data_IF_390075193100
#
_entry.id   IF_390075193100
#
_cell.length_a   1.000
_cell.length_b   1.000
_cell.length_c   1.000
_cell.angle_alpha   90.00
_cell.angle_beta   90.00
_cell.angle_gamma   90.00
#
_symmetry.space_group_name_H-M   'P 1'
#
loop_
_entity.id
_entity.type
_entity.pdbx_description
1 polymer ?
#
# COMPACT_ATOMS: atom_id res chain seq x y z
N UNK A 1 -13.56 -1.67 14.33
CA UNK A 1 -12.63 -0.11 14.94
C UNK A 1 -11.99 -1.33 15.69
N UNK A 2 -11.08 -2.19 15.15
CA UNK A 2 -9.70 -2.31 15.02
C UNK A 2 -9.47 -1.46 14.50
N UNK A 3 -8.26 -0.69 14.66
CA UNK A 3 -7.36 0.76 15.33
C UNK A 3 -6.62 0.89 14.04
N UNK A 4 -7.20 -0.14 13.04
CA UNK A 4 -6.29 -0.27 11.81
C UNK A 4 -7.03 0.79 11.02
N UNK A 5 -6.09 1.71 10.46
CA UNK A 5 -6.67 2.94 9.30
C UNK A 5 -7.48 3.78 9.64
N UNK A 6 -7.66 3.87 11.55
CA UNK A 6 -8.12 5.09 12.04
C UNK A 6 -7.82 6.84 11.82
N UNK A 7 -8.23 7.32 10.91
CA UNK A 7 -7.49 8.97 10.80
C UNK A 7 -7.47 9.76 11.88
N UNK A 8 -8.16 9.58 12.61
CA UNK A 8 -8.27 9.91 13.94
C UNK A 8 -6.89 10.27 14.66
N UNK A 9 -6.44 8.45 14.74
CA UNK A 9 -5.00 8.48 15.39
C UNK A 9 -3.95 8.99 14.78
N UNK A 10 -4.15 9.97 13.05
CA UNK A 10 -3.10 10.14 13.11
C UNK A 10 -2.77 11.71 13.19
N UNK A 11 -3.80 12.33 14.08
CA UNK A 11 -3.59 13.70 14.43
C UNK A 11 -3.95 13.87 16.06
N UNK A 12 -3.88 12.51 16.77
CA UNK A 12 -4.05 12.06 18.47
C UNK A 12 -2.89 12.94 19.00
N UNK A 13 -1.95 12.73 18.12
CA UNK A 13 -0.91 14.10 19.31
C UNK A 13 0.36 14.33 18.16
N UNK A 14 1.02 15.80 18.40
CA UNK A 14 1.60 16.30 17.54
C UNK A 14 2.80 15.32 17.06
N UNK A 15 3.52 14.19 18.32
CA UNK A 15 4.33 13.46 18.29
C UNK A 15 3.39 12.46 17.20
N UNK A 16 2.68 12.20 17.33
CA UNK A 16 2.08 10.88 15.92
C UNK A 16 2.17 11.53 14.71
N UNK A 17 1.46 12.71 14.59
CA UNK A 17 1.53 13.51 13.29
C UNK A 17 2.89 13.76 12.78
N UNK A 18 3.94 13.92 13.32
CA UNK A 18 5.13 13.88 12.67
C UNK A 18 5.89 12.56 12.46
N UNK A 19 5.40 11.66 13.36
CA UNK A 19 5.76 10.05 12.39
C UNK A 19 4.96 9.26 11.28
N UNK A 20 3.53 10.30 11.43
CA UNK A 20 2.65 9.52 9.94
C UNK A 20 3.57 10.80 8.97
N UNK A 21 3.99 11.82 8.87
CA UNK A 21 4.63 12.90 7.71
C UNK A 21 5.67 12.49 7.48
N UNK A 22 7.06 11.84 8.43
CA UNK A 22 7.73 10.97 7.88
C UNK A 22 7.38 9.69 7.04
N UNK A 23 6.45 8.60 7.28
CA UNK A 23 6.00 7.56 6.54
C UNK A 23 5.70 8.22 5.56
N UNK A 24 4.55 9.49 5.48
CA UNK A 24 3.86 9.80 3.94
C UNK A 24 5.17 10.55 3.12
N UNK A 25 6.22 11.11 4.07
CA UNK A 25 7.31 11.83 2.98
C UNK A 25 8.07 10.26 2.27
N UNK A 26 8.63 9.37 2.87
CA UNK A 26 9.43 8.30 2.76
C UNK A 26 8.20 7.02 1.38
N UNK A 27 7.01 7.30 1.99
CA UNK A 27 6.36 7.03 0.79
C UNK A 27 6.48 7.57 -1.02
N UNK A 28 6.37 8.59 -0.52
CA UNK A 28 6.42 9.57 -1.81
C UNK A 28 7.60 9.64 -2.51
N UNK A 29 8.49 9.68 -1.76
CA UNK A 29 10.06 9.37 -1.83
C UNK A 29 10.22 8.50 -3.17
N UNK A 30 9.82 7.20 -2.42
CA UNK A 30 9.75 5.72 -3.12
C UNK A 30 9.06 5.78 -4.48
N UNK A 31 7.43 6.32 -4.30
CA UNK A 31 7.27 6.71 -5.58
C UNK A 31 7.89 7.51 -6.44
N UNK A 32 8.19 8.57 -6.27
CA UNK A 32 8.77 9.53 -6.87
C UNK A 32 10.19 8.73 -7.62
N UNK A 33 10.94 8.05 -7.14
CA UNK A 33 12.56 7.34 -7.65
C UNK A 33 11.31 6.41 -8.53
N UNK A 34 10.42 5.25 -8.39
CA UNK A 34 10.06 4.55 -9.44
C UNK A 34 10.04 5.48 -10.41
N UNK A 35 9.11 6.48 -10.67
CA UNK A 35 8.39 7.42 -11.72
C UNK A 35 9.49 7.94 -12.66
N UNK A 36 10.22 7.95 -12.01
CA UNK A 36 12.07 8.69 -12.30
C UNK A 36 12.78 7.40 -12.98
N UNK A 37 12.16 6.60 -12.74
CA UNK A 37 13.32 5.31 -13.47
C UNK A 37 12.75 4.88 -14.23
N UNK A 38 11.29 4.94 -14.44
CA UNK A 38 10.32 4.41 -15.60
C UNK A 38 10.77 5.76 -16.77
N UNK A 39 11.04 6.94 -16.82
CA UNK A 39 10.61 8.23 -17.39
C UNK A 39 12.32 8.40 -17.91
N UNK A 40 13.35 7.81 -17.23
CA UNK A 40 14.78 7.69 -17.75
C UNK A 40 14.96 6.35 -18.68
N UNK A 41 14.22 4.99 -18.52
CA UNK A 41 13.78 3.73 -19.17
C UNK A 41 13.11 4.21 -20.25
N UNK A 42 12.00 4.86 -20.58
CA UNK A 42 11.34 5.12 -21.65
C UNK A 42 12.24 5.80 -22.74
N UNK A 43 12.86 6.88 -22.38
CA UNK A 43 14.02 7.49 -22.86
C UNK A 43 14.89 6.49 -23.46
N UNK A 44 15.31 5.37 -22.56
CA UNK A 44 15.98 4.49 -23.05
C UNK A 44 16.04 3.58 -24.39
N UNK A 45 14.83 3.28 -24.44
CA UNK A 45 13.55 2.51 -25.33
C UNK A 45 13.79 3.63 -26.89
N UNK A 46 14.02 4.81 -27.05
CA UNK A 46 14.50 5.18 -28.43
C UNK A 46 15.53 4.67 -29.01
N UNK A 47 16.50 4.39 -28.16
CA UNK A 47 17.91 3.83 -28.80
C UNK A 47 18.11 2.21 -28.73
N UNK A 48 17.87 1.98 -29.84
CA UNK A 48 18.45 0.41 -29.98
C UNK A 48 19.54 -0.04 -28.76
N UNK A 49 21.16 0.18 -29.03
CA UNK A 49 21.83 0.56 -27.88
C UNK A 49 21.40 0.52 -27.10
N UNK A 50 20.51 1.27 -26.26
CA UNK A 50 20.22 1.64 -24.40
C UNK A 50 18.97 0.08 -24.18
N UNK A 51 18.73 -0.48 -24.79
CA UNK A 51 17.34 -1.29 -24.51
C UNK A 51 17.59 -1.85 -23.92
N UNK A 52 18.81 -2.44 -23.59
CA UNK A 52 19.11 -3.33 -22.25
C UNK A 52 19.08 -2.74 -21.05
N UNK A 53 20.14 -1.74 -20.96
CA UNK A 53 20.15 -0.70 -19.87
C UNK A 53 18.32 0.01 -19.20
N UNK A 54 17.81 0.29 -20.45
CA UNK A 54 15.86 1.00 -20.23
C UNK A 54 15.36 -0.70 -19.50
N UNK A 55 15.07 -1.44 -19.95
CA UNK A 55 14.82 -3.04 -18.89
C UNK A 55 15.04 -2.90 -17.92
N UNK A 56 16.38 -2.69 -17.48
CA UNK A 56 16.82 -3.17 -16.22
C UNK A 56 16.17 -1.85 -15.22
N UNK A 57 16.12 -0.43 -15.56
CA UNK A 57 15.66 0.73 -15.03
C UNK A 57 14.21 0.55 -14.76
N UNK A 58 13.67 0.05 -16.10
CA UNK A 58 11.74 -0.16 -16.22
C UNK A 58 11.49 -1.29 -14.94
N UNK A 59 12.26 -2.59 -14.87
CA UNK A 59 12.16 -3.44 -13.83
C UNK A 59 12.11 -2.86 -12.50
N UNK A 60 13.78 -2.46 -12.23
CA UNK A 60 13.90 -1.93 -10.95
C UNK A 60 12.97 -0.39 -10.37
N UNK A 61 12.32 0.15 -11.39
CA UNK A 61 11.09 1.26 -11.29
C UNK A 61 10.18 0.33 -10.68
N UNK A 62 9.69 -0.97 -11.40
CA UNK A 62 8.11 -1.30 -11.11
C UNK A 62 8.17 -2.46 -10.11
N UNK A 63 9.85 -2.59 -9.31
CA UNK A 63 9.59 -3.00 -8.05
C UNK A 63 9.26 -2.31 -7.36
N UNK A 64 9.95 -0.95 -7.41
CA UNK A 64 9.62 0.16 -6.29
C UNK A 64 8.00 0.82 -6.15
N UNK A 65 7.42 0.63 -7.39
CA UNK A 65 6.47 0.88 -8.13
C UNK A 65 5.28 -0.62 -7.31
N UNK A 66 5.67 -1.20 -6.68
CA UNK A 66 4.68 -2.54 -6.74
C UNK A 66 4.75 -2.70 -4.91
N UNK A 67 5.69 -1.91 -4.61
CA UNK A 67 5.90 -1.87 -2.99
C UNK A 67 4.98 -1.60 -2.00
N UNK A 68 4.18 -0.72 -2.14
CA UNK A 68 3.08 0.07 -1.72
C UNK A 68 1.67 -0.78 -1.82
N UNK A 69 1.47 -1.11 -2.94
CA UNK A 69 -0.26 -1.74 -3.35
C UNK A 69 -0.06 -2.43 -2.51
N UNK A 70 1.22 -3.68 -2.72
CA UNK A 70 1.60 -5.02 -1.83
C UNK A 70 1.32 -4.92 -0.75
N UNK A 71 1.77 -4.72 -0.04
CA UNK A 71 1.60 -4.11 1.44
C UNK A 71 0.11 -4.30 1.60
N UNK A 72 -0.64 -2.95 0.93
CA UNK A 72 -1.85 -3.26 1.29
C UNK A 72 -2.69 -4.23 0.98
N UNK A 73 -2.50 -4.64 -0.04
CA UNK A 73 -3.20 -6.22 -0.53
C UNK A 73 -2.62 -7.05 0.71
N UNK A 74 -1.72 -6.95 1.05
CA UNK A 74 -1.40 -8.63 1.94
C UNK A 74 -2.14 -8.43 3.02
N UNK A 75 -2.32 -6.73 3.76
CA UNK A 75 -3.10 -6.62 5.28
C UNK A 75 -4.96 -7.14 4.42
N UNK A 76 -4.69 -6.00 3.45
CA UNK A 76 -6.76 -6.83 3.22
C UNK A 76 -6.73 -8.13 2.85
N UNK A 77 -5.82 -9.29 2.43
CA UNK A 77 -6.05 -10.67 2.43
C UNK A 77 -6.02 -11.28 3.88
N UNK A 78 -4.95 -10.32 4.57
CA UNK A 78 -4.97 -11.20 6.09
C UNK A 78 -6.46 -10.53 7.00
N UNK A 79 -6.97 -9.10 6.69
CA UNK A 79 -7.94 -8.57 7.27
C UNK A 79 -9.35 -9.68 7.00
N UNK A 80 -9.40 -10.10 5.51
CA UNK A 80 -10.53 -11.01 4.96
C UNK A 80 -10.61 -12.36 5.95
N UNK A 81 -9.50 -12.95 6.12
CA UNK A 81 -9.39 -13.98 7.29
C UNK A 81 -9.54 -14.05 8.49
N UNK A 82 -9.58 -12.80 8.75
CA UNK A 82 -9.80 -13.03 10.15
C UNK A 82 -11.66 -12.62 11.28
N UNK A 83 -12.28 -13.62 11.68
CA UNK A 83 -13.46 -13.56 12.13
C UNK A 83 -13.78 -12.13 13.12
N UNK A 84 -14.16 -10.71 12.19
CA UNK A 84 -14.82 -9.53 13.02
C UNK A 84 -15.85 -9.37 13.83
N UNK A 85 -15.06 -8.78 14.82
CA UNK A 85 -15.94 -8.99 16.34
C UNK A 85 -16.98 -7.97 15.76
N UNK A 86 -18.56 -8.22 16.49
CA UNK A 86 -19.82 -7.91 16.07
C UNK A 86 -19.23 -6.17 16.41
N UNK A 87 -19.48 -5.81 17.29
CA UNK A 87 -18.89 -4.35 17.68
C UNK A 87 -18.11 -3.63 16.40
N UNK A 88 -17.75 -4.25 15.66
CA UNK A 88 -17.25 -3.46 14.12
C UNK A 88 -17.60 -3.76 13.34
N UNK A 89 -18.95 -4.60 13.19
CA UNK A 89 -19.33 -4.72 11.73
C UNK A 89 -20.22 -3.31 10.86
N UNK A 90 -20.33 -2.88 10.05
CA UNK A 90 -21.07 -1.82 9.72
C UNK A 90 -22.59 -1.85 9.90
N UNK A 91 -22.92 -0.61 10.33
CA UNK A 91 -24.62 -1.03 10.42
C UNK A 91 -25.20 -1.52 9.36
N UNK A 92 -25.83 -2.98 9.27
CA UNK A 92 -26.14 -3.26 7.97
C UNK A 92 -25.68 -4.69 7.55
N UNK A 93 -24.53 -4.95 8.24
CA UNK A 93 -23.92 -6.07 7.50
C UNK A 93 -25.22 -7.52 8.31
N UNK A 94 -25.58 -8.38 7.22
CA UNK A 94 -26.41 -9.38 7.92
C UNK A 94 -25.59 -10.38 8.62
N UNK A 95 -26.25 -11.04 10.16
CA UNK A 95 -25.69 -11.25 10.63
C UNK A 95 -24.89 -12.75 10.56
N UNK A 96 -23.75 -12.89 10.52
CA UNK A 96 -23.24 -14.68 10.08
C UNK A 96 -23.96 -15.48 10.78
N UNK A 97 -24.97 -16.23 9.88
CA UNK A 97 -26.00 -17.70 10.13
C UNK A 97 -24.64 -18.57 10.88
N UNK A 98 -25.29 -18.47 12.54
CA UNK A 98 -24.06 -19.34 13.34
C UNK A 98 -25.23 -20.61 13.08
N UNK A 99 -23.86 -21.30 12.37
CA UNK A 99 -24.30 -23.20 12.69
C UNK A 99 -23.96 -23.66 13.79
N UNK A 100 -25.53 -24.15 13.98
CA UNK A 100 -26.00 -24.34 15.82
C UNK A 100 -25.23 -25.80 16.23
N UNK A 101 -24.59 -25.74 15.68
CA UNK A 101 -23.09 -27.12 15.58
C UNK A 101 -21.78 -26.88 16.08
N UNK A 102 -21.01 -25.75 17.05
CA UNK A 102 -19.70 -26.23 17.23
C UNK A 102 -19.34 -25.30 18.86
#
# INVERSE_FOLDING_TARGET
MSRLFDYALRSASPNHAEIVRKYELYRTIVEFLAAVLFIIGSVFFFYESLVYAGTWLFLIGSIFFAIRPSIRLLLELRLANLPVPQEFRPYGAAPLQKDPEA
#
